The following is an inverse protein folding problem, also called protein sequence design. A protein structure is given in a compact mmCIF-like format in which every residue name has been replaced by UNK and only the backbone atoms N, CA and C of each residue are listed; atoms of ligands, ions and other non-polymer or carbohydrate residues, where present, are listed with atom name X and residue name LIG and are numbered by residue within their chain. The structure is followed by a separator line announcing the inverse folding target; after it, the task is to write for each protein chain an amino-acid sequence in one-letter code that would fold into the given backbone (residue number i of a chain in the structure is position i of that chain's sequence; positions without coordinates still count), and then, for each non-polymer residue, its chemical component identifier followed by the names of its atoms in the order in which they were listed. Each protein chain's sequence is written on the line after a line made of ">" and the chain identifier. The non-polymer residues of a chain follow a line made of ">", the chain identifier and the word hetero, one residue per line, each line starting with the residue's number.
data_IF_082099482988
#
_entry.id   IF_082099482988
#
_cell.length_a   1.000
_cell.length_b   1.000
_cell.length_c   1.000
_cell.angle_alpha   90.00
_cell.angle_beta   90.00
_cell.angle_gamma   90.00
#
_symmetry.space_group_name_H-M   'P 1'
#
loop_
_entity.id
_entity.type
_entity.pdbx_description
1 polymer ?
#
# COMPACT_ATOMS: atom_id res chain seq x y z
N UNK A 1 -3.71 20.04 0.63
CA UNK A 1 -2.20 20.56 1.94
C UNK A 1 -2.22 19.75 2.76
N UNK A 2 -3.22 19.77 3.59
CA UNK A 2 -2.87 18.57 4.90
C UNK A 2 -2.13 17.20 4.55
N UNK A 3 -2.54 16.52 3.80
CA UNK A 3 -1.95 15.70 3.20
C UNK A 3 -0.66 15.27 2.54
N UNK A 4 -0.29 16.60 1.90
CA UNK A 4 0.79 17.29 1.50
C UNK A 4 1.60 16.93 2.58
N UNK A 5 1.42 17.83 3.82
CA UNK A 5 2.36 18.18 4.88
C UNK A 5 2.28 16.83 5.64
N UNK A 6 1.72 15.77 5.99
CA UNK A 6 1.77 14.70 6.28
C UNK A 6 2.56 13.53 6.06
N UNK A 7 2.61 13.78 4.66
CA UNK A 7 3.54 12.64 4.13
C UNK A 7 4.79 13.12 3.40
N UNK A 8 4.69 14.38 2.83
CA UNK A 8 5.70 14.85 1.98
C UNK A 8 6.72 15.79 1.91
N UNK A 9 6.27 16.81 3.49
CA UNK A 9 7.24 17.31 3.89
C UNK A 9 8.40 16.96 4.58
N UNK A 10 9.45 16.69 5.08
CA UNK A 10 10.56 16.28 6.33
C UNK A 10 10.01 17.36 7.03
N UNK A 11 10.57 16.87 8.31
CA UNK A 11 10.47 17.26 9.70
C UNK A 11 11.74 17.00 9.85
N UNK A 12 12.68 17.75 10.38
CA UNK A 12 13.96 17.21 11.12
C UNK A 12 13.89 17.31 12.82
N UNK A 13 13.98 16.82 13.09
CA UNK A 13 13.94 16.93 14.88
C UNK A 13 15.41 16.04 15.29
N UNK A 14 15.76 16.76 16.30
CA UNK A 14 17.26 16.02 16.74
C UNK A 14 18.40 15.20 15.20
N UNK A 15 18.30 16.26 14.57
CA UNK A 15 19.38 15.73 13.05
C UNK A 15 18.50 14.45 12.30
N UNK A 16 17.53 14.24 13.32
CA UNK A 16 17.01 13.01 11.77
C UNK A 16 16.13 13.72 11.37
N UNK A 17 15.88 13.06 10.50
CA UNK A 17 14.80 13.41 8.56
C UNK A 17 13.32 12.11 9.03
N UNK A 18 12.71 12.78 9.40
CA UNK A 18 11.24 11.91 8.81
C UNK A 18 10.24 12.81 8.25
N UNK A 19 9.03 12.01 8.42
CA UNK A 19 7.71 12.59 7.54
C UNK A 19 6.39 12.63 8.85
N UNK A 20 5.75 13.84 9.02
CA UNK A 20 5.09 13.55 9.96
C UNK A 20 4.10 12.20 10.39
N UNK A 21 3.49 11.48 9.47
CA UNK A 21 3.14 9.59 9.92
C UNK A 21 4.29 9.60 10.18
N UNK A 22 5.45 9.52 9.99
CA UNK A 22 6.36 8.22 10.76
C UNK A 22 6.56 8.85 12.65
N UNK A 23 7.03 10.26 12.58
CA UNK A 23 6.97 10.82 14.06
C UNK A 23 5.24 10.57 14.46
N UNK A 24 4.49 10.20 14.18
CA UNK A 24 2.97 10.03 14.92
C UNK A 24 3.23 8.81 15.11
N UNK A 25 3.53 7.79 14.14
CA UNK A 25 3.86 5.99 14.22
C UNK A 25 4.44 5.92 15.74
N UNK A 26 6.42 7.03 15.38
CA UNK A 26 6.69 6.57 16.39
C UNK A 26 6.47 6.77 17.85
N UNK A 27 5.85 8.20 18.05
CA UNK A 27 5.23 8.41 19.43
C UNK A 27 4.13 7.34 19.91
N UNK A 28 3.35 6.74 19.07
CA UNK A 28 2.49 5.57 19.18
C UNK A 28 2.92 4.24 19.83
N UNK A 29 4.18 4.06 19.12
CA UNK A 29 4.97 3.25 18.98
C UNK A 29 5.59 3.07 20.87
N UNK A 30 5.98 4.34 21.10
CA UNK A 30 6.77 4.71 22.57
C UNK A 30 5.99 4.92 23.96
N UNK A 31 4.80 5.00 23.23
CA UNK A 31 3.61 5.10 24.17
C UNK A 31 2.64 3.80 24.52
N UNK A 32 2.85 2.86 23.48
CA UNK A 32 2.77 1.09 23.57
C UNK A 32 3.40 0.51 23.38
N UNK A 33 4.71 0.62 24.11
CA UNK A 33 5.57 -0.36 23.41
C UNK A 33 5.77 -1.59 24.92
N UNK A 34 5.09 -1.38 26.06
CA UNK A 34 5.34 -2.22 27.43
C UNK A 34 3.73 -3.22 26.55
N UNK A 35 3.41 -2.75 26.19
CA UNK A 35 1.51 -3.98 25.63
C UNK A 35 1.03 -3.97 24.57
N UNK A 36 1.95 -3.29 23.22
CA UNK A 36 1.56 -3.69 21.90
C UNK A 36 2.14 -5.03 21.54
N UNK A 37 3.25 -5.08 22.18
CA UNK A 37 3.80 -6.66 21.36
C UNK A 37 2.56 -7.96 22.38
N UNK A 38 2.21 -7.83 23.52
CA UNK A 38 1.07 -8.57 23.87
C UNK A 38 -0.36 -8.33 23.08
N UNK A 39 -0.66 -7.41 22.97
CA UNK A 39 -1.75 -6.90 22.29
C UNK A 39 -1.42 -7.35 20.55
N UNK A 40 -0.78 -7.50 20.22
CA UNK A 40 0.03 -8.05 18.46
C UNK A 40 -0.53 -9.67 18.65
N UNK A 41 -0.25 -10.50 19.61
CA UNK A 41 -0.24 -11.20 20.21
C UNK A 41 -1.96 -12.32 20.30
N UNK A 42 -2.41 -11.23 20.95
CA UNK A 42 -3.63 -11.57 20.71
C UNK A 42 -4.79 -11.20 19.72
N UNK A 43 -4.28 -10.59 18.60
CA UNK A 43 -4.82 -10.39 17.52
C UNK A 43 -4.43 -11.23 16.58
N UNK A 44 -3.02 -11.96 16.72
CA UNK A 44 -3.17 -12.93 15.90
C UNK A 44 -3.48 -13.97 16.45
N UNK A 45 -3.58 -14.32 17.29
CA UNK A 45 -4.00 -16.05 17.90
C UNK A 45 -5.31 -15.43 17.78
N UNK A 46 -6.59 -14.67 17.80
CA UNK A 46 -7.64 -14.52 17.59
C UNK A 46 -7.50 -14.66 15.79
N UNK A 47 -7.11 -13.93 15.13
CA UNK A 47 -7.08 -14.08 13.43
C UNK A 47 -7.10 -15.51 13.46
N UNK A 48 -5.57 -16.44 14.34
CA UNK A 48 -5.63 -17.70 13.90
C UNK A 48 -6.60 -18.73 14.34
N UNK A 49 -7.59 -18.67 15.61
CA UNK A 49 -8.54 -19.41 16.22
C UNK A 49 -9.50 -19.50 15.38
N UNK A 50 -10.13 -18.07 15.12
CA UNK A 50 -11.35 -17.72 14.43
C UNK A 50 -11.24 -18.39 13.20
N UNK A 51 -10.08 -17.95 12.57
CA UNK A 51 -10.10 -18.66 11.01
C UNK A 51 -9.90 -19.74 11.21
N UNK A 52 -9.43 -20.64 11.84
CA UNK A 52 -9.58 -22.40 11.89
C UNK A 52 -11.22 -22.76 12.22
N UNK A 53 -11.81 -22.30 13.05
CA UNK A 53 -13.07 -22.55 13.35
C UNK A 53 -14.15 -22.12 12.06
N UNK A 54 -13.67 -20.91 11.42
CA UNK A 54 -14.59 -20.61 10.35
C UNK A 54 -14.87 -21.62 9.17
N UNK A 55 -13.22 -22.02 9.07
CA UNK A 55 -12.46 -22.20 8.09
C UNK A 55 -13.01 -24.08 7.76
N UNK A 56 -13.06 -24.53 9.30
CA UNK A 56 -13.19 -26.08 9.70
C UNK A 56 -14.69 -26.48 9.40
N UNK A 57 -15.33 -25.25 10.02
CA UNK A 57 -16.52 -25.84 10.56
C UNK A 57 -17.67 -25.25 9.97
N UNK A 58 -17.19 -23.72 9.44
CA UNK A 58 -18.43 -22.84 7.97
C UNK A 58 -19.38 -22.72 9.25
N UNK A 59 -19.61 -21.93 10.09
CA UNK A 59 -20.57 -21.83 11.08
C UNK A 59 -21.29 -20.58 10.63
N UNK A 60 -23.62 -20.59 10.16
CA UNK A 60 -23.93 -20.09 9.97
C UNK A 60 -23.83 -18.30 9.88
N UNK A 61 -23.44 -17.82 11.05
CA UNK A 61 -22.74 -16.44 11.46
C UNK A 61 -22.07 -15.93 10.96
N UNK A 62 -20.65 -16.75 10.66
CA UNK A 62 -19.56 -16.39 9.64
C UNK A 62 -20.10 -16.12 8.63
N UNK A 63 -20.09 -16.94 7.86
CA UNK A 63 -20.51 -17.53 6.53
C UNK A 63 -21.85 -16.43 5.85
N UNK A 64 -22.77 -15.85 6.52
CA UNK A 64 -23.88 -15.01 6.40
C UNK A 64 -23.15 -13.45 6.00
N UNK A 65 -22.71 -13.17 7.16
CA UNK A 65 -21.87 -11.57 6.99
C UNK A 65 -20.78 -11.92 6.36
N UNK A 66 -20.74 -10.97 5.22
CA UNK A 66 -19.63 -10.18 3.86
C UNK A 66 -18.61 -9.91 5.10
N UNK A 67 -18.62 -8.93 5.46
CA UNK A 67 -17.57 -8.88 6.44
C UNK A 67 -16.34 -10.00 7.28
N UNK A 68 -17.56 -10.71 7.70
CA UNK A 68 -16.79 -11.53 8.78
C UNK A 68 -16.27 -12.57 7.74
N UNK A 69 -17.02 -13.53 6.93
CA UNK A 69 -16.50 -14.11 5.69
C UNK A 69 -15.07 -14.03 5.17
N UNK A 70 -14.96 -12.62 5.00
CA UNK A 70 -13.73 -11.79 4.28
C UNK A 70 -12.56 -11.97 5.32
N UNK A 71 -12.81 -11.48 6.59
CA UNK A 71 -11.90 -11.31 7.44
C UNK A 71 -11.49 -13.21 8.11
N UNK A 72 -12.39 -13.92 8.13
CA UNK A 72 -11.90 -14.95 8.88
C UNK A 72 -12.20 -16.20 7.64
N UNK A 73 -12.72 -16.56 7.00
CA UNK A 73 -12.65 -17.26 6.18
C UNK A 73 -11.82 -17.20 4.94
N UNK A 74 -10.79 -17.98 4.68
CA UNK A 74 -9.30 -18.20 3.99
C UNK A 74 -9.16 -19.92 3.61
N UNK A 75 -7.89 -19.63 2.74
CA UNK A 75 -7.98 -20.76 2.02
C UNK A 75 -6.49 -21.64 3.04
N UNK A 76 -6.76 -23.27 2.91
CA UNK A 76 -5.96 -24.20 3.92
C UNK A 76 -4.55 -23.78 3.96
N UNK A 77 -4.09 -22.93 2.93
CA UNK A 77 -2.36 -22.79 2.80
C UNK A 77 -2.22 -21.29 3.65
N UNK A 78 -3.29 -20.37 3.40
CA UNK A 78 -2.90 -19.15 4.51
C UNK A 78 -3.83 -19.44 5.77
N UNK A 79 -4.46 -20.09 6.16
CA UNK A 79 -5.23 -20.79 7.47
C UNK A 79 -3.71 -21.02 8.21
N UNK A 80 -2.80 -22.19 7.62
CA UNK A 80 -1.78 -22.97 7.80
C UNK A 80 -0.19 -21.52 8.51
N UNK A 81 -0.29 -20.60 7.56
CA UNK A 81 0.25 -19.21 8.28
C UNK A 81 -0.01 -18.71 9.52
N UNK A 82 -1.36 -18.51 9.23
CA UNK A 82 -2.00 -17.98 10.64
C UNK A 82 -1.78 -18.36 11.51
N UNK A 83 -1.80 -19.85 11.82
CA UNK A 83 -2.07 -21.15 13.21
C UNK A 83 -0.62 -20.52 13.21
N UNK A 84 0.36 -21.10 11.94
CA UNK A 84 1.83 -20.93 12.69
C UNK A 84 2.76 -19.51 12.95
N UNK A 85 1.79 -18.39 12.42
CA UNK A 85 1.97 -17.46 13.49
C UNK A 85 1.73 -17.15 14.33
N UNK A 86 0.64 -17.43 14.43
CA UNK A 86 0.14 -17.23 16.05
C UNK A 86 0.44 -17.74 17.20
N UNK A 87 1.32 -18.91 17.20
CA UNK A 87 1.76 -19.74 17.74
C UNK A 87 3.72 -19.42 18.15
N UNK A 88 4.07 -18.82 16.84
CA UNK A 88 5.60 -17.79 16.98
C UNK A 88 5.49 -17.02 17.85
N UNK A 89 4.37 -16.31 17.50
CA UNK A 89 4.37 -14.74 18.46
C UNK A 89 3.98 -14.92 19.82
N UNK A 90 3.12 -16.09 19.71
CA UNK A 90 2.83 -16.43 21.65
C UNK A 90 3.96 -16.88 22.25
N UNK A 91 4.59 -17.77 21.30
CA UNK A 91 5.91 -18.43 21.92
C UNK A 91 6.84 -17.54 22.29
N UNK A 92 7.08 -16.37 21.08
CA UNK A 92 7.97 -14.94 21.69
C UNK A 92 7.51 -14.08 22.59
N UNK A 93 6.53 -14.02 22.82
CA UNK A 93 6.23 -12.73 24.16
C UNK A 93 5.94 -13.29 24.79
N UNK A 94 5.94 -14.80 25.51
CA UNK A 94 6.07 -15.50 26.40
C UNK A 94 7.53 -16.03 26.70
N UNK A 95 8.24 -16.12 26.42
CA UNK A 95 9.71 -16.20 25.91
C UNK A 95 9.43 -17.72 25.89
N UNK A 96 8.21 -18.48 25.76
CA UNK A 96 8.59 -20.18 25.71
C UNK A 96 9.14 -20.95 23.82
N UNK A 97 9.98 -21.09 23.86
CA UNK A 97 10.37 -22.04 23.26
C UNK A 97 12.17 -22.07 23.07
N UNK A 98 11.96 -22.67 22.09
CA UNK A 98 13.54 -22.62 21.14
C UNK A 98 14.53 -21.54 20.71
N UNK A 99 15.27 -21.52 20.92
CA UNK A 99 15.86 -20.03 20.72
C UNK A 99 16.34 -19.36 19.13
N UNK A 100 15.86 -20.45 18.14
CA UNK A 100 15.89 -20.17 16.77
C UNK A 100 14.52 -19.58 16.91
N UNK A 101 13.44 -19.40 17.56
CA UNK A 101 12.34 -19.32 17.85
C UNK A 101 11.77 -17.52 18.38
N UNK A 102 12.48 -17.91 19.67
CA UNK A 102 12.19 -16.78 20.75
C UNK A 102 13.49 -15.53 20.66
N UNK A 103 14.30 -16.16 20.14
CA UNK A 103 16.09 -15.56 20.39
C UNK A 103 15.97 -14.07 20.14
N UNK A 104 16.64 -13.39 20.21
CA UNK A 104 17.14 -11.62 19.84
C UNK A 104 17.48 -11.19 18.84
N UNK A 105 17.65 -12.10 17.68
CA UNK A 105 18.12 -12.04 15.98
C UNK A 105 16.68 -12.77 15.28
N UNK A 106 15.86 -13.59 16.25
CA UNK A 106 14.97 -14.21 15.20
C UNK A 106 13.71 -13.08 15.74
N UNK A 107 13.13 -14.11 16.34
CA UNK A 107 10.97 -13.66 17.01
C UNK A 107 11.45 -12.57 17.54
N UNK A 108 12.57 -11.99 18.11
CA UNK A 108 12.01 -10.80 19.21
C UNK A 108 12.07 -9.72 17.78
N UNK A 109 13.34 -9.63 16.83
CA UNK A 109 13.55 -8.46 15.85
C UNK A 109 12.10 -8.66 14.93
N UNK A 110 11.83 -9.91 14.35
CA UNK A 110 10.81 -9.97 13.77
C UNK A 110 9.31 -9.96 14.09
N UNK A 111 9.10 -9.81 15.27
CA UNK A 111 7.72 -9.80 15.92
C UNK A 111 7.39 -8.41 16.85
N UNK A 112 8.47 -8.62 17.99
CA UNK A 112 8.58 -7.25 19.18
C UNK A 112 8.67 -6.03 18.27
N UNK A 113 9.87 -6.26 17.47
CA UNK A 113 10.23 -4.70 16.94
C UNK A 113 9.87 -4.56 15.47
N UNK A 114 9.19 -5.62 14.45
CA UNK A 114 9.32 -5.29 13.43
C UNK A 114 7.37 -5.15 12.76
N UNK A 115 7.03 -5.97 13.76
CA UNK A 115 4.96 -6.51 13.81
C UNK A 115 4.94 -5.07 14.28
N UNK A 116 5.54 -4.77 15.79
CA UNK A 116 5.30 -3.31 16.47
C UNK A 116 5.26 -1.83 15.64
N UNK A 117 6.67 -1.82 15.02
CA UNK A 117 6.74 -0.25 13.89
C UNK A 117 5.71 -0.52 13.15
N UNK A 118 5.63 -1.99 11.97
CA UNK A 118 4.68 -1.77 11.39
C UNK A 118 2.96 -1.50 11.20
N UNK A 119 2.68 -2.08 12.59
CA UNK A 119 1.27 -2.23 13.35
C UNK A 119 1.56 -0.21 13.73
N UNK A 120 2.02 0.58 14.32
CA UNK A 120 1.90 1.58 14.81
C UNK A 120 1.61 2.42 13.31
N UNK A 121 2.72 2.22 12.25
CA UNK A 121 2.35 3.40 11.05
C UNK A 121 1.33 2.65 9.79
N UNK A 122 0.93 1.50 10.32
CA UNK A 122 -0.20 1.22 9.03
C UNK A 122 -1.41 2.15 9.85
N UNK A 123 -1.36 1.80 10.81
CA UNK A 123 -2.77 1.93 12.13
C UNK A 123 -2.97 3.93 11.14
N UNK A 124 -1.56 4.44 12.09
CA UNK A 124 -1.67 6.24 11.34
C UNK A 124 -1.83 6.36 9.98
N UNK A 125 -0.73 6.19 9.09
CA UNK A 125 -1.33 5.73 7.56
C UNK A 125 -2.75 5.48 7.27
N UNK A 126 -3.24 4.45 7.76
CA UNK A 126 -4.25 3.79 7.05
C UNK A 126 -5.43 5.32 7.48
N UNK A 127 -5.55 5.91 8.35
CA UNK A 127 -6.30 6.98 8.86
C UNK A 127 -6.09 8.49 8.39
N UNK A 128 -4.66 8.73 8.07
CA UNK A 128 -4.10 9.67 7.22
C UNK A 128 -4.08 9.50 5.75
N UNK A 129 -4.61 8.59 5.02
CA UNK A 129 -4.11 8.21 3.85
C UNK A 129 -5.10 9.41 2.83
N UNK A 130 -6.15 8.72 3.20
CA UNK A 130 -7.51 9.78 2.40
C UNK A 130 -7.36 11.47 2.22
N UNK A 131 -6.93 11.62 3.21
CA UNK A 131 -6.25 13.47 3.25
C UNK A 131 -5.27 13.64 2.30
N UNK A 132 -4.66 12.72 1.94
CA UNK A 132 -3.84 12.98 0.62
C UNK A 132 -4.35 12.27 -0.62
N UNK A 133 -4.96 10.86 -0.79
CA UNK A 133 -5.27 10.59 -1.74
C UNK A 133 -6.84 11.00 -2.30
N UNK A 134 -7.74 11.57 -1.60
CA UNK A 134 -8.95 11.65 -2.02
C UNK A 134 -9.19 13.49 -2.01
N UNK A 135 -8.41 14.30 -1.45
CA UNK A 135 -8.77 15.64 -1.73
C UNK A 135 -8.07 16.26 -3.02
N UNK A 136 -7.76 15.69 -4.13
CA UNK A 136 -7.68 15.85 -5.44
C UNK A 136 -5.75 15.80 -5.73
N UNK A 137 -5.01 15.79 -5.00
CA UNK A 137 -3.77 15.67 -4.92
C UNK A 137 -2.95 14.68 -6.04
N UNK A 138 -3.84 13.25 -6.09
CA UNK A 138 -3.64 12.66 -7.03
C UNK A 138 -3.78 12.55 -7.99
N UNK A 139 -5.25 13.36 -7.95
CA UNK A 139 -5.69 14.12 -9.65
C UNK A 139 -4.94 14.90 -10.22
N UNK A 140 -4.14 16.04 -9.39
CA UNK A 140 -3.15 16.53 -9.83
C UNK A 140 -2.16 16.36 -10.40
N UNK A 141 -1.48 15.81 -9.70
CA UNK A 141 -0.11 15.05 -9.63
C UNK A 141 0.05 14.13 -11.15
N UNK A 142 -1.21 13.52 -11.03
CA UNK A 142 -1.38 11.84 -12.36
C UNK A 142 -0.96 12.93 -13.30
N UNK A 143 -2.35 14.34 -13.58
CA UNK A 143 -2.47 14.95 -14.87
C UNK A 143 -1.52 15.28 -14.96
N UNK A 144 -0.35 16.12 -14.16
CA UNK A 144 1.18 16.02 -14.56
C UNK A 144 1.86 14.85 -15.11
N UNK A 145 1.93 13.95 -14.60
CA UNK A 145 3.09 12.80 -14.78
C UNK A 145 2.00 12.25 -16.01
N UNK A 146 1.00 13.04 -16.96
CA UNK A 146 0.61 11.94 -18.39
C UNK A 146 1.66 12.10 -19.42
N UNK A 147 2.03 13.35 -19.38
CA UNK A 147 3.01 13.47 -20.62
C UNK A 147 4.25 13.31 -20.42
N UNK A 148 5.26 13.03 -18.83
CA UNK A 148 6.42 11.69 -18.41
C UNK A 148 5.99 10.71 -19.13
N UNK A 149 4.62 10.23 -18.65
CA UNK A 149 4.47 8.52 -18.89
C UNK A 149 4.61 8.71 -20.33
N UNK A 150 3.98 8.91 -21.16
CA UNK A 150 3.86 9.05 -22.64
C UNK A 150 5.31 9.29 -23.13
N UNK A 151 6.12 10.35 -22.73
CA UNK A 151 7.05 10.58 -23.20
C UNK A 151 8.65 9.52 -22.94
N UNK A 152 8.49 9.31 -21.84
CA UNK A 152 9.61 8.60 -20.94
C UNK A 152 9.13 6.62 -21.07
N UNK A 153 8.24 6.73 -20.87
CA UNK A 153 7.96 4.90 -21.24
C UNK A 153 6.92 4.52 -22.30
N UNK A 154 6.10 5.50 -22.97
CA UNK A 154 5.52 5.16 -23.90
C UNK A 154 4.22 4.17 -23.29
N UNK A 155 4.02 5.21 -22.36
CA UNK A 155 2.44 4.54 -21.93
C UNK A 155 1.81 5.63 -21.95
N UNK A 156 0.24 5.02 -22.00
CA UNK A 156 -1.13 5.85 -22.00
C UNK A 156 -1.09 6.60 -21.04
N UNK A 157 -2.00 8.20 -21.19
CA UNK A 157 -1.75 8.82 -19.95
C UNK A 157 -2.11 8.84 -18.61
N UNK A 158 -2.88 7.97 -18.74
CA UNK A 158 -3.69 7.40 -17.46
C UNK A 158 -3.04 6.79 -16.65
N UNK A 159 -1.78 5.89 -16.86
CA UNK A 159 -0.89 5.50 -16.63
C UNK A 159 -0.34 5.75 -15.38
N UNK A 160 -0.33 7.05 -15.46
CA UNK A 160 0.76 7.53 -14.86
C UNK A 160 0.09 8.40 -13.11
N UNK A 161 -1.40 8.35 -13.69
CA UNK A 161 -2.71 8.27 -12.51
C UNK A 161 -2.55 7.36 -11.53
N UNK A 162 -2.84 6.04 -12.27
CA UNK A 162 -3.00 3.97 -11.95
C UNK A 162 -1.36 4.43 -11.40
N UNK A 163 -0.32 4.35 -12.00
CA UNK A 163 1.06 5.15 -11.11
C UNK A 163 1.08 5.21 -9.55
N UNK A 164 0.26 6.47 -9.42
CA UNK A 164 0.26 7.15 -8.56
C UNK A 164 -0.39 6.71 -7.47
N UNK A 165 -1.87 6.34 -8.01
CA UNK A 165 -2.73 5.12 -6.98
C UNK A 165 -1.89 4.06 -6.75
N UNK A 166 -1.29 3.47 -7.15
CA UNK A 166 -1.06 2.13 -6.37
C UNK A 166 -0.14 2.77 -5.85
N UNK A 167 1.01 3.59 -5.88
CA UNK A 167 2.21 4.28 -5.53
C UNK A 167 1.51 4.46 -3.77
N UNK A 168 0.45 5.31 -3.71
CA UNK A 168 -0.37 5.56 -2.51
C UNK A 168 -1.44 4.88 -1.98
N UNK A 169 -1.69 3.82 -2.81
CA UNK A 169 -3.07 3.28 -2.08
C UNK A 169 -2.55 2.08 -1.75
N UNK A 170 -3.35 0.90 -1.98
CA UNK A 170 -2.78 -0.62 -2.08
C UNK A 170 -2.47 -1.29 -4.09
N UNK A 171 -1.49 -2.08 -3.78
CA UNK A 171 -1.43 -2.67 -4.69
C UNK A 171 -2.16 -3.55 -5.69
N UNK A 172 -3.11 -4.04 -4.85
CA UNK A 172 -3.69 -4.87 -5.32
C UNK A 172 -5.19 -4.02 -6.24
N UNK A 173 -5.59 -2.68 -5.69
CA UNK A 173 -6.38 -2.12 -6.13
C UNK A 173 -5.78 -1.21 -7.13
N UNK A 174 -4.36 -0.74 -7.27
CA UNK A 174 -3.97 -0.80 -8.63
C UNK A 174 -4.12 -1.40 -9.62
N UNK A 175 -3.91 -2.48 -9.14
CA UNK A 175 -3.20 -4.10 -10.61
C UNK A 175 -5.25 -4.44 -10.68
N UNK A 176 -5.74 -4.39 -10.36
CA UNK A 176 -7.56 -4.11 -10.58
C UNK A 176 -7.65 -3.11 -11.81
N UNK A 177 -7.41 -2.19 -11.05
CA UNK A 177 -8.11 -0.56 -11.86
C UNK A 177 -7.23 -0.72 -13.69
N UNK A 178 -5.77 -1.09 -13.20
CA UNK A 178 -5.41 -1.74 -14.50
C UNK A 178 -5.51 -2.26 -15.21
N UNK A 179 -6.33 -3.32 -14.97
CA UNK A 179 -7.02 -5.05 -15.40
C UNK A 179 -8.00 -4.24 -16.32
N UNK A 180 -9.15 -3.24 -15.40
CA UNK A 180 -10.03 -2.33 -15.99
C UNK A 180 -10.24 -1.40 -17.27
N UNK A 181 -8.64 -0.99 -16.84
CA UNK A 181 -8.18 -0.06 -18.27
C UNK A 181 -8.08 -0.95 -19.35
N UNK A 182 -7.59 -2.41 -19.61
CA UNK A 182 -7.13 -3.22 -20.33
C UNK A 182 -8.58 -3.81 -21.01
N UNK A 183 -9.26 -4.47 -19.98
CA UNK A 183 -10.82 -4.45 -20.55
C UNK A 183 -11.46 -3.47 -21.20
N UNK A 184 -11.58 -2.94 -20.69
CA UNK A 184 -12.12 -1.04 -21.67
C UNK A 184 -11.37 -0.86 -22.76
N UNK A 185 -10.70 -1.64 -23.26
CA UNK A 185 -9.81 -1.37 -24.25
C UNK A 185 -8.71 0.38 -24.37
N UNK A 186 -7.93 0.62 -23.17
CA UNK A 186 -7.13 1.47 -23.17
C UNK A 186 -6.09 1.21 -23.15
N UNK A 187 -6.04 0.16 -22.58
CA UNK A 187 -4.71 -0.73 -22.46
C UNK A 187 -4.27 -1.55 -23.68
N UNK A 188 -3.43 -2.17 -24.00
CA UNK A 188 -2.71 -3.29 -25.16
C UNK A 188 -2.28 -4.35 -23.54
N UNK A 189 -2.58 -5.36 -23.39
CA UNK A 189 -2.11 -6.22 -23.26
C UNK A 189 -0.69 -6.58 -22.37
N UNK A 190 0.81 -5.84 -23.55
CA UNK A 190 1.51 -5.28 -22.80
C UNK A 190 1.69 -4.47 -21.94
N UNK A 191 0.69 -3.37 -22.47
CA UNK A 191 1.32 -1.96 -21.64
C UNK A 191 -0.01 -2.24 -20.02
N UNK A 192 -0.92 -3.00 -20.09
CA UNK A 192 -1.38 -3.50 -18.94
C UNK A 192 0.18 -4.03 -17.85
N UNK A 193 0.34 -5.27 -18.68
CA UNK A 193 1.55 -5.80 -18.17
C UNK A 193 2.74 -5.02 -17.56
N UNK A 194 2.84 -4.08 -18.00
CA UNK A 194 4.31 -3.06 -17.49
C UNK A 194 3.58 -2.63 -16.62
N UNK A 195 2.53 -1.61 -16.82
CA UNK A 195 2.06 -0.67 -15.70
C UNK A 195 1.75 -1.65 -14.01
N UNK A 196 1.23 -2.78 -14.17
CA UNK A 196 0.99 -4.00 -12.96
C UNK A 196 2.58 -4.15 -12.51
N UNK A 197 3.49 -4.51 -12.94
CA UNK A 197 4.65 -4.82 -13.27
C UNK A 197 5.53 -4.41 -12.09
N UNK A 198 5.65 -2.58 -12.76
CA UNK A 198 6.71 -1.78 -12.35
C UNK A 198 5.85 -0.64 -12.16
N UNK A 199 4.94 0.03 -11.82
CA UNK A 199 4.13 0.96 -11.12
C UNK A 199 3.28 0.65 -9.89
N UNK A 200 3.27 -0.19 -9.67
CA UNK A 200 3.43 -1.11 -8.16
C UNK A 200 4.06 -0.59 -7.44
N UNK A 201 4.59 0.45 -7.30
CA UNK A 201 5.83 0.62 -6.80
C UNK A 201 5.99 0.57 -4.88
N UNK A 202 6.95 0.63 -4.27
CA UNK A 202 6.75 0.41 -3.07
C UNK A 202 6.44 1.38 -2.33
N UNK A 203 5.49 1.63 -1.18
CA UNK A 203 4.65 2.68 -0.24
C UNK A 203 5.41 3.05 0.10
N UNK A 204 5.37 4.64 0.46
CA UNK A 204 6.25 5.52 1.25
C UNK A 204 6.44 4.81 2.20
N UNK A 205 4.82 5.03 3.34
CA UNK A 205 4.92 4.51 4.70
C UNK A 205 6.10 3.06 4.91
N UNK A 206 5.97 1.67 4.10
CA UNK A 206 6.69 1.31 4.29
C UNK A 206 7.96 1.60 3.99
N UNK A 207 8.38 2.55 3.32
CA UNK A 207 9.69 2.69 3.19
C UNK A 207 10.60 3.64 4.48
N UNK A 208 9.27 4.01 5.08
CA UNK A 208 9.87 4.99 6.63
C UNK A 208 9.93 3.66 7.04
N UNK A 209 9.66 3.02 7.44
CA UNK A 209 9.78 1.54 8.26
C UNK A 209 10.93 1.07 7.32
N UNK A 210 11.34 0.57 6.50
CA UNK A 210 12.48 0.14 6.36
C UNK A 210 13.93 1.28 6.83
N UNK A 211 13.42 2.27 6.67
CA UNK A 211 14.83 3.23 7.04
C UNK A 211 14.93 3.29 8.67
N UNK A 212 13.79 3.19 9.44
CA UNK A 212 13.84 3.47 10.80
C UNK A 212 14.58 2.07 10.88
N UNK A 213 14.29 0.98 10.34
CA UNK A 213 14.83 -0.93 10.47
C UNK A 213 16.88 -0.71 10.63
N UNK A 214 16.86 -0.25 8.72
CA UNK A 214 18.24 -0.58 8.68
C UNK A 214 18.82 0.99 9.31
N UNK A 215 18.13 2.32 10.38
CA UNK A 215 18.47 3.08 11.01
C UNK A 215 19.97 3.94 9.91
N UNK A 216 18.74 4.29 9.29
CA UNK A 216 19.01 5.52 8.00
C UNK A 216 17.77 6.43 7.93
N UNK A 217 17.64 6.76 9.30
CA UNK A 217 16.51 7.70 9.40
C UNK A 217 16.80 8.86 9.13
N UNK A 218 17.92 8.80 9.52
CA UNK A 218 18.97 10.36 9.27
C UNK A 218 19.33 10.94 7.80
N UNK A 219 19.31 10.24 7.03
CA UNK A 219 19.37 10.15 5.00
C UNK A 219 18.14 9.45 5.07
N UNK A 220 17.16 9.28 5.17
CA UNK A 220 15.80 8.79 4.69
C UNK A 220 15.46 9.70 2.90
N UNK A 221 15.60 10.94 3.07
CA UNK A 221 15.75 11.62 1.54
C UNK A 221 16.53 11.14 0.78
N UNK A 222 17.44 11.01 1.24
CA UNK A 222 18.64 10.41 0.22
C UNK A 222 18.46 9.07 -0.33
N UNK A 223 18.37 8.15 0.70
CA UNK A 223 17.34 6.84 0.54
C UNK A 223 16.52 6.79 -0.18
N UNK A 224 15.50 7.29 0.02
CA UNK A 224 14.24 7.36 -0.96
C UNK A 224 14.28 7.87 -2.33
N UNK A 225 15.10 8.76 -2.34
CA UNK A 225 14.94 9.23 -3.51
C UNK A 225 16.05 8.40 -4.38
N UNK A 226 17.11 7.78 -3.78
CA UNK A 226 17.78 6.31 -4.24
C UNK A 226 16.59 4.88 -4.87
N UNK A 227 15.58 5.21 -3.84
CA UNK A 227 14.92 4.20 -4.18
C UNK A 227 13.94 3.96 -5.66
N UNK A 228 13.43 5.58 -5.29
CA UNK A 228 12.45 5.75 -6.61
C UNK A 228 13.16 5.61 -7.97
N UNK A 229 14.57 6.60 -7.95
CA UNK A 229 15.32 6.60 -8.76
C UNK A 229 15.35 5.07 -9.93
N UNK A 230 16.12 3.98 -8.92
CA UNK A 230 16.26 2.28 -9.01
C UNK A 230 14.82 2.35 -9.76
N UNK A 231 13.65 2.60 -8.80
CA UNK A 231 12.05 2.29 -9.57
C UNK A 231 11.88 2.65 -11.38
N UNK A 232 12.35 4.17 -11.19
CA UNK A 232 11.99 5.05 -12.33
C UNK A 232 13.07 3.64 -13.78
N UNK A 233 14.48 3.63 -13.02
CA UNK A 233 15.40 3.29 -13.98
C UNK A 233 14.79 1.51 -14.17
N UNK A 234 14.35 0.98 -13.19
CA UNK A 234 13.51 -0.28 -13.57
C UNK A 234 12.61 -0.12 -14.71
N UNK A 235 11.89 0.59 -14.34
CA UNK A 235 10.81 0.79 -15.19
C UNK A 235 10.80 0.87 -16.42
N UNK A 236 12.08 1.76 -16.86
CA UNK A 236 13.16 1.79 -18.01
C UNK A 236 13.28 0.39 -18.98
N UNK A 237 13.54 -0.21 -17.87
CA UNK A 237 15.23 -1.57 -18.20
C UNK A 237 13.35 -2.81 -18.60
N UNK A 238 13.17 -3.18 -17.42
CA UNK A 238 11.96 -4.19 -17.54
C UNK A 238 11.18 -4.03 -18.42
N UNK A 239 10.16 -3.26 -19.09
CA UNK A 239 9.41 -3.48 -19.90
C UNK A 239 10.24 -4.30 -21.37
N UNK A 240 11.65 -3.60 -21.26
CA UNK A 240 12.48 -4.62 -22.63
C UNK A 240 12.93 -5.51 -22.62
N UNK A 241 12.85 -6.39 -21.30
CA UNK A 241 13.81 -7.52 -20.77
C UNK A 241 12.32 -8.51 -21.06
N UNK A 242 12.68 -10.01 -21.80
CA UNK A 242 11.74 -10.72 -21.29
C UNK A 242 11.49 -11.20 -20.25
N UNK A 243 9.80 -11.81 -19.64
CA UNK A 243 8.85 -11.93 -20.71
C UNK A 243 7.79 -11.29 -21.45
N UNK A 244 7.95 -9.61 -20.55
CA UNK A 244 7.76 -8.39 -20.66
C UNK A 244 7.62 -8.31 -22.09
N UNK A 245 8.58 -7.75 -22.89
CA UNK A 245 8.98 -7.72 -24.25
C UNK A 245 8.46 -8.62 -25.26
N UNK A 246 7.48 -9.56 -24.55
CA UNK A 246 7.36 -10.89 -25.25
C UNK A 246 5.79 -10.87 -25.38
N UNK A 247 4.63 -10.23 -24.33
CA UNK A 247 3.79 -9.91 -24.13
C UNK A 247 2.75 -9.29 -25.41
N UNK A 248 1.98 -9.18 -25.68
CA UNK A 248 0.62 -9.26 -27.18
C UNK A 248 0.90 -7.45 -26.63
N UNK A 249 0.65 -6.81 -27.81
CA UNK A 249 0.41 -5.89 -28.14
C UNK A 249 -1.10 -5.48 -28.33
N UNK A 250 -1.84 -6.33 -28.54
CA UNK A 250 -3.35 -6.92 -28.35
C UNK A 250 -4.09 -6.21 -27.52
N UNK A 251 -5.39 -5.77 -27.50
CA UNK A 251 -6.15 -5.47 -26.55
C UNK A 251 -7.33 -6.30 -26.75
N UNK A 252 -8.43 -5.81 -25.78
CA UNK A 252 -9.20 -6.76 -25.40
C UNK A 252 -10.16 -6.86 -26.29
N UNK A 253 -10.26 -8.41 -26.69
CA UNK A 253 -11.47 -8.42 -27.71
C UNK A 253 -12.80 -8.01 -28.14
N UNK A 254 -13.33 -7.19 -27.32
CA UNK A 254 -14.45 -6.75 -26.92
C UNK A 254 -14.45 -5.17 -27.25
N UNK A 255 -13.52 -4.80 -26.88
CA UNK A 255 -12.93 -2.93 -27.21
C UNK A 255 -11.99 -2.38 -28.37
N UNK A 256 -13.34 -1.80 -29.20
CA UNK A 256 -12.67 -0.68 -30.16
C UNK A 256 -11.12 0.25 -29.21
N UNK A 257 -10.07 0.50 -30.30
CA UNK A 257 -9.36 1.51 -29.65
C UNK A 257 -9.78 2.38 -28.78
N UNK A 258 -10.07 3.18 -27.32
CA UNK A 258 -10.12 4.05 -27.35
C UNK A 258 -9.20 5.07 -27.39
N UNK A 259 -9.04 6.38 -28.48
CA UNK A 259 -8.14 7.24 -28.43
C UNK A 259 -8.47 7.98 -27.17
N UNK A 260 -7.29 8.26 -26.10
CA UNK A 260 -7.32 9.23 -24.93
C UNK A 260 -7.73 10.52 -25.87
N UNK A 261 -8.91 11.42 -25.32
CA UNK A 261 -9.19 12.47 -26.05
C UNK A 261 -8.04 13.46 -25.49
N UNK A 262 -7.13 13.54 -25.86
CA UNK A 262 -6.17 15.01 -25.81
C UNK A 262 -6.39 15.94 -26.52
N UNK A 263 -7.58 16.88 -25.22
CA UNK A 263 -7.77 17.92 -25.36
C UNK A 263 -6.22 19.00 -25.35
N UNK A 264 -5.58 18.50 -26.35
CA UNK A 264 -4.10 19.74 -26.56
C UNK A 264 -4.16 21.14 -26.48
N UNK A 265 -5.45 21.97 -26.12
CA UNK A 265 -5.58 22.90 -26.04
C UNK A 265 -5.48 23.37 -24.52
N UNK A 266 -5.74 23.23 -23.88
CA UNK A 266 -5.65 23.53 -22.32
C UNK A 266 -4.13 23.40 -21.68
N UNK A 267 -3.43 24.32 -21.49
CA UNK A 267 -2.43 24.28 -20.31
C UNK A 267 -2.76 22.72 -19.29
N UNK A 268 -1.63 21.51 -19.40
CA UNK A 268 -1.79 20.72 -18.29
C UNK A 268 -2.12 21.07 -17.33
N UNK A 269 -1.17 22.22 -16.87
CA UNK A 269 -1.50 22.39 -15.29
C UNK A 269 -2.76 22.96 -14.79
N UNK A 270 -3.64 23.67 -16.25
CA UNK A 270 -4.87 24.24 -15.70
C UNK A 270 -5.81 23.52 -15.63
N UNK A 271 -5.52 21.82 -16.07
CA UNK A 271 -6.15 20.99 -16.48
C UNK A 271 -6.42 19.78 -15.00
N UNK A 272 -4.88 19.67 -14.48
CA UNK A 272 -4.44 19.20 -13.82
C UNK A 272 -5.27 19.96 -12.27
N UNK A 273 -5.44 21.04 -12.25
CA UNK A 273 -5.73 22.02 -11.11
C UNK A 273 -7.86 22.16 -11.19
N UNK A 274 -8.03 22.07 -12.41
CA UNK A 274 -9.52 21.92 -12.38
C UNK A 274 -9.82 20.71 -11.96
N UNK A 275 -9.39 19.25 -12.47
CA UNK A 275 -9.62 18.22 -11.87
C UNK A 275 -9.26 17.91 -10.98
N UNK A 276 -8.35 18.51 -9.84
CA UNK A 276 -7.91 18.65 -8.29
C UNK A 276 -9.33 19.02 -7.72
N UNK A 277 -9.21 20.51 -8.21
CA UNK A 277 -10.37 21.28 -7.65
C UNK A 277 -11.86 20.29 -7.46
N UNK A 278 -12.16 19.55 -8.48
CA UNK A 278 -13.25 19.13 -8.71
C UNK A 278 -13.56 17.64 -8.07
N UNK A 279 -12.60 16.91 -7.55
CA UNK A 279 -12.14 15.88 -6.36
C UNK A 279 -12.34 16.46 -5.40
N UNK A 280 -11.48 17.52 -5.03
CA UNK A 280 -11.50 18.36 -3.82
C UNK A 280 -13.09 18.47 -2.96
N UNK A 281 -14.03 18.82 -4.22
CA UNK A 281 -15.48 19.19 -3.86
C UNK A 281 -15.97 18.04 -3.34
N UNK A 282 -15.81 16.95 -3.47
CA UNK A 282 -16.95 15.74 -3.46
C UNK A 282 -15.43 14.54 -2.86
N UNK A 283 -14.78 15.66 -1.67
CA UNK A 283 -13.49 14.73 -0.73
C UNK A 283 -14.65 14.27 0.09
N UNK A 284 -14.27 12.85 0.88
CA UNK A 284 -14.78 12.32 2.00
C UNK A 284 -14.71 13.11 3.17
N UNK A 285 -15.96 12.95 3.72
CA UNK A 285 -16.61 13.50 4.96
C UNK A 285 -15.74 12.39 6.04
N UNK A 286 -15.27 13.14 7.47
CA UNK A 286 -14.43 12.91 8.36
C UNK A 286 -15.13 10.99 8.79
N UNK A 287 -16.20 11.02 8.53
CA UNK A 287 -16.86 10.06 9.29
C UNK A 287 -16.73 8.74 8.39
N UNK A 288 -16.93 9.34 6.69
CA UNK A 288 -16.06 7.97 6.03
C UNK A 288 -14.77 7.95 6.06
N UNK A 289 -14.12 8.67 6.70
CA UNK A 289 -12.54 8.50 6.62
C UNK A 289 -12.39 7.75 7.57
N UNK A 290 -12.84 7.99 9.04
CA UNK A 290 -12.65 6.67 9.95
C UNK A 290 -13.24 5.11 9.98
N UNK A 291 -14.16 5.60 8.97
CA UNK A 291 -15.04 3.91 8.90
C UNK A 291 -14.49 3.16 7.80
N UNK A 292 -13.86 3.80 6.72
CA UNK A 292 -12.89 3.36 6.01
C UNK A 292 -11.72 2.97 6.38
N UNK A 293 -10.67 3.87 7.48
CA UNK A 293 -9.86 3.09 7.52
C UNK A 293 -9.66 2.30 8.76
N UNK A 294 -10.98 2.28 9.94
CA UNK A 294 -11.09 1.11 10.57
C UNK A 294 -11.18 -0.01 9.49
N UNK A 295 -12.18 -0.52 8.69
CA UNK A 295 -12.29 -1.37 7.78
C UNK A 295 -10.86 -1.74 7.53
N UNK A 296 -10.07 -0.80 6.62
CA UNK A 296 -8.58 -1.37 6.25
C UNK A 296 -7.51 -1.68 7.30
N UNK A 297 -7.65 -1.25 7.89
CA UNK A 297 -7.05 -1.46 9.33
C UNK A 297 -7.54 -2.76 9.77
N UNK A 298 -8.54 -3.30 10.00
CA UNK A 298 -9.01 -4.52 10.40
C UNK A 298 -8.92 -6.04 9.04
N UNK A 299 -8.65 -5.56 8.17
CA UNK A 299 -8.45 -5.85 7.16
C UNK A 299 -6.73 -6.92 6.98
N UNK A 300 -6.23 -5.83 6.83
CA UNK A 300 -4.55 -5.36 7.20
C UNK A 300 -4.38 -6.58 8.45
N UNK A 301 -4.73 -6.34 9.49
CA UNK A 301 -4.45 -6.96 10.85
C UNK A 301 -4.77 -8.55 10.76
N UNK A 302 -5.90 -8.51 10.08
CA UNK A 302 -6.76 -10.05 10.42
C UNK A 302 -6.76 -10.64 9.10
N UNK A 303 -6.97 -9.91 8.13
CA UNK A 303 -6.80 -10.72 6.55
C UNK A 303 -5.36 -11.29 6.16
N UNK A 304 -4.71 -10.49 6.68
CA UNK A 304 -3.07 -10.46 5.89
C UNK A 304 -1.90 -10.59 7.61
#
# INVERSE_FOLDING_TARGET
>A
MVGIGLFLVPITIDGKQTIAIGLLSDLLRQWSAEWLPYLLAIIFSVSGIVSSYATLFRPSWIMGRPLLKHLFFTSFVWLSLRVTGAIMCSLTVFGVGPEWIIGESTGAVAYIEMASIIFCIMLVANFLLPFLTDYGFLEFVGTLLTRPFQILFNLPGRAGLDALTSWVGDSSVGTILTVRQYEEGFYSAREAAVVVTNFSAVSLPFSVVIGQMARIDHVFFPFYFSVVFASIVAAFITPRLPPLSRVSLKFFERADRKAEASNEQDFIIRQAWSRALARAEHGPSAKSIVSGGSRTILDIYITV
#
